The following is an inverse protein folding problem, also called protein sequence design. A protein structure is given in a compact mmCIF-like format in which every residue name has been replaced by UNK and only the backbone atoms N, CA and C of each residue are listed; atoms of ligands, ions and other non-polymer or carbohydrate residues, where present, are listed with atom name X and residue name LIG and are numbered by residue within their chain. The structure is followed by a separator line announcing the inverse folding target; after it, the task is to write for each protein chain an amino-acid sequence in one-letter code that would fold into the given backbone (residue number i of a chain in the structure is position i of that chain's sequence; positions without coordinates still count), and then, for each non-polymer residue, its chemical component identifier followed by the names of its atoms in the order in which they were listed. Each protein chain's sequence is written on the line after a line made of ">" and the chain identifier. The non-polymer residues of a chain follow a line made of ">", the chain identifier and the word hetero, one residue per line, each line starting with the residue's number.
data_IF_974354449046
#
_entry.id   IF_974354449046
#
_cell.length_a   1.000
_cell.length_b   1.000
_cell.length_c   1.000
_cell.angle_alpha   90.00
_cell.angle_beta   90.00
_cell.angle_gamma   90.00
#
_symmetry.space_group_name_H-M   'P 1'
#
loop_
_entity.id
_entity.type
_entity.pdbx_description
1 polymer ?
#
# COMPACT_ATOMS: atom_id res chain seq x y z
N UNK A 1 -73.15 46.07 20.42
CA UNK A 1 -72.60 44.61 21.03
C UNK A 1 -71.39 44.17 21.84
N UNK A 2 -71.48 44.23 22.92
CA UNK A 2 -69.89 44.34 23.59
C UNK A 2 -69.46 42.45 23.25
N UNK A 3 -68.29 42.68 23.13
CA UNK A 3 -67.73 41.17 23.63
C UNK A 3 -65.93 41.66 23.95
N UNK A 4 -65.65 41.83 24.98
CA UNK A 4 -64.22 41.39 25.73
C UNK A 4 -63.33 41.34 25.20
N UNK A 5 -62.25 42.16 26.01
CA UNK A 5 -60.68 42.02 25.09
C UNK A 5 -59.81 41.16 25.92
N UNK A 6 -59.01 40.45 25.22
CA UNK A 6 -57.75 39.87 26.30
C UNK A 6 -56.43 40.73 26.02
N UNK A 7 -55.53 41.07 26.31
CA UNK A 7 -53.87 41.96 26.53
C UNK A 7 -53.14 40.32 26.56
N UNK A 8 -52.02 40.74 25.58
CA UNK A 8 -50.86 39.75 25.43
C UNK A 8 -49.93 40.11 24.75
N UNK A 9 -48.81 41.48 25.20
CA UNK A 9 -47.50 41.34 24.64
C UNK A 9 -46.46 40.35 24.72
N UNK A 10 -45.61 39.80 24.02
CA UNK A 10 -44.77 38.84 24.34
C UNK A 10 -43.83 39.38 23.41
N UNK A 11 -42.36 40.62 23.67
CA UNK A 11 -41.01 40.23 23.76
C UNK A 11 -40.35 38.78 23.71
N UNK A 12 -39.69 38.39 22.44
CA UNK A 12 -39.15 37.57 22.36
C UNK A 12 -38.04 37.39 21.21
N UNK A 13 -36.70 38.28 21.17
CA UNK A 13 -35.16 37.25 20.94
C UNK A 13 -35.29 37.02 19.68
N UNK A 14 -34.65 37.94 18.83
CA UNK A 14 -33.41 37.98 17.59
C UNK A 14 -32.20 36.63 18.18
N UNK A 15 -32.60 35.21 18.10
CA UNK A 15 -31.69 34.13 17.86
C UNK A 15 -30.69 34.24 16.47
N UNK A 16 -29.72 35.19 16.39
CA UNK A 16 -28.84 34.51 15.41
C UNK A 16 -28.15 33.21 15.88
N UNK A 17 -28.65 32.07 15.82
CA UNK A 17 -27.99 30.79 15.39
C UNK A 17 -26.30 31.06 14.97
N UNK A 18 -25.68 31.31 15.66
CA UNK A 18 -23.81 31.18 15.27
C UNK A 18 -24.27 29.29 15.30
N UNK A 19 -24.61 29.06 13.84
CA UNK A 19 -23.82 27.45 14.03
C UNK A 19 -22.39 27.28 13.94
N UNK A 20 -22.04 26.82 15.46
CA UNK A 20 -20.91 25.94 15.82
C UNK A 20 -20.52 25.00 14.50
N UNK A 21 -19.51 25.22 13.96
CA UNK A 21 -19.38 23.68 13.16
C UNK A 21 -18.39 22.77 14.17
N UNK A 22 -19.57 21.95 14.13
CA UNK A 22 -18.75 20.75 15.19
C UNK A 22 -19.01 19.92 13.90
N UNK A 23 -17.41 19.48 14.10
CA UNK A 23 -17.32 18.26 12.87
C UNK A 23 -18.62 17.07 13.10
N UNK A 24 -18.95 16.99 12.09
CA UNK A 24 -19.80 15.83 11.74
C UNK A 24 -18.80 14.53 11.39
N UNK A 25 -18.01 14.20 13.23
CA UNK A 25 -17.75 12.68 12.70
C UNK A 25 -18.92 11.88 12.76
N UNK A 26 -18.91 11.33 11.65
CA UNK A 26 -19.55 10.47 11.06
C UNK A 26 -19.34 8.97 12.31
N UNK A 27 -20.72 8.64 12.47
CA UNK A 27 -21.07 7.58 13.36
C UNK A 27 -19.79 6.67 12.88
N UNK A 28 -18.64 6.32 13.29
CA UNK A 28 -17.80 4.64 13.29
C UNK A 28 -18.86 3.53 13.77
N UNK A 29 -19.76 3.10 12.76
CA UNK A 29 -20.09 2.21 13.27
C UNK A 29 -19.42 0.93 13.91
N UNK A 30 -19.15 0.18 15.13
CA UNK A 30 -18.08 -0.55 14.93
C UNK A 30 -18.15 -1.83 15.04
N UNK A 31 -17.92 -2.21 13.99
CA UNK A 31 -17.72 -3.58 13.19
C UNK A 31 -16.99 -4.38 13.92
N UNK A 32 -16.93 -4.88 15.04
CA UNK A 32 -16.40 -5.57 15.75
C UNK A 32 -15.66 -6.79 15.03
N UNK A 33 -14.30 -6.95 15.02
CA UNK A 33 -13.64 -7.90 15.02
C UNK A 33 -13.73 -9.09 14.33
N UNK A 34 -12.44 -9.39 13.40
CA UNK A 34 -11.79 -10.51 13.80
C UNK A 34 -11.07 -10.47 12.22
N UNK A 35 -10.20 -9.30 11.74
CA UNK A 35 -9.11 -9.49 10.57
C UNK A 35 -7.95 -10.19 11.65
N UNK A 36 -7.72 -11.23 11.52
CA UNK A 36 -6.59 -12.09 11.61
C UNK A 36 -5.79 -12.03 12.69
N UNK A 37 -6.36 -11.94 14.04
CA UNK A 37 -5.78 -11.52 15.05
C UNK A 37 -5.91 -13.22 15.77
N UNK A 38 -4.04 -13.88 16.04
CA UNK A 38 -3.87 -14.47 16.38
C UNK A 38 -3.27 -15.97 15.49
N UNK A 39 -2.19 -16.25 15.23
CA UNK A 39 -1.13 -17.15 14.54
C UNK A 39 -0.60 -16.47 13.45
N UNK A 40 -0.30 -15.40 13.45
CA UNK A 40 1.06 -14.53 11.82
C UNK A 40 1.84 -15.57 12.00
N UNK A 41 1.79 -16.49 11.17
CA UNK A 41 3.21 -17.38 10.89
C UNK A 41 4.27 -16.47 10.37
N UNK A 42 5.44 -15.98 10.56
CA UNK A 42 6.31 -15.29 9.56
C UNK A 42 7.18 -16.70 9.26
N UNK A 43 7.61 -16.17 8.39
CA UNK A 43 9.11 -16.93 7.87
C UNK A 43 10.38 -16.39 7.43
N UNK A 44 11.28 -16.30 7.17
CA UNK A 44 12.77 -15.86 6.78
C UNK A 44 12.55 -16.55 4.88
N UNK A 45 12.91 -15.45 4.41
CA UNK A 45 13.53 -15.62 2.93
C UNK A 45 14.24 -15.26 2.74
N UNK A 46 15.67 -16.04 1.97
CA UNK A 46 16.79 -15.94 1.86
C UNK A 46 16.99 -16.14 0.00
N UNK A 47 17.42 -14.80 -0.21
CA UNK A 47 17.50 -14.73 -2.30
C UNK A 47 19.06 -14.26 -2.20
N UNK A 48 19.58 -15.61 -3.02
CA UNK A 48 21.15 -15.83 -2.88
C UNK A 48 21.48 -15.57 -5.13
N UNK A 49 22.73 -15.00 -4.97
CA UNK A 49 23.39 -15.10 -6.38
C UNK A 49 21.99 -13.47 -7.29
N UNK A 50 21.65 -12.93 -6.43
CA UNK A 50 21.19 -11.85 -7.45
C UNK A 50 22.31 -11.19 -8.10
N UNK A 51 22.46 -11.18 -9.13
CA UNK A 51 23.91 -10.82 -10.06
C UNK A 51 23.43 -9.22 -10.83
N UNK A 52 24.32 -8.56 -10.67
CA UNK A 52 23.71 -7.08 -11.55
C UNK A 52 24.81 -7.21 -12.96
N UNK A 53 24.51 -5.89 -14.12
CA UNK A 53 25.44 -6.41 -15.18
C UNK A 53 26.47 -5.36 -14.53
N UNK A 54 27.90 -5.12 -14.62
CA UNK A 54 28.69 -4.83 -14.64
C UNK A 54 28.69 -3.34 -14.25
N UNK A 55 28.06 -2.46 -15.12
CA UNK A 55 28.07 -0.98 -14.59
C UNK A 55 26.93 -0.67 -13.65
N UNK A 56 26.12 -1.69 -13.08
CA UNK A 56 25.14 -1.15 -12.12
C UNK A 56 25.48 -1.77 -10.87
N UNK A 57 24.52 -1.38 -9.84
CA UNK A 57 24.48 -1.59 -8.48
C UNK A 57 23.68 -1.29 -8.02
N UNK A 58 23.12 -2.32 -7.06
CA UNK A 58 22.13 -2.13 -6.11
C UNK A 58 21.56 -0.99 -5.49
N UNK A 59 20.22 -0.20 -5.63
CA UNK A 59 20.24 1.23 -5.04
C UNK A 59 18.81 0.95 -3.76
N UNK A 60 18.17 0.01 -4.46
CA UNK A 60 16.93 0.03 -2.71
C UNK A 60 16.36 -1.61 -3.23
N UNK A 61 15.72 -2.27 -2.08
CA UNK A 61 14.99 -3.44 -2.33
C UNK A 61 14.03 -3.08 -1.13
N UNK A 62 12.37 -3.59 -1.73
CA UNK A 62 11.42 -3.41 -0.60
C UNK A 62 10.73 -4.86 -1.34
N UNK A 63 10.44 -5.54 -0.32
CA UNK A 63 9.45 -6.89 0.03
C UNK A 63 7.98 -6.75 0.29
N UNK A 64 6.85 -6.50 -0.19
CA UNK A 64 5.24 -6.50 0.16
C UNK A 64 4.73 -7.98 -0.12
N UNK A 65 4.29 -7.84 0.91
CA UNK A 65 3.54 -9.10 0.81
C UNK A 65 2.20 -8.21 -0.16
N UNK A 66 1.29 -8.65 -1.23
CA UNK A 66 0.50 -8.31 -1.89
C UNK A 66 -0.68 -8.58 -0.73
N UNK A 67 -0.34 -9.63 -0.55
CA UNK A 67 -1.79 -10.77 -0.35
C UNK A 67 -2.60 -10.50 1.25
N UNK A 68 -1.65 -9.66 1.79
CA UNK A 68 -2.45 -8.55 2.96
C UNK A 68 -1.74 -7.32 3.46
N UNK A 69 -2.65 -6.47 4.29
CA UNK A 69 -2.00 -5.48 4.39
C UNK A 69 -1.76 -5.16 5.90
N UNK A 70 -1.06 -4.68 6.26
CA UNK A 70 -1.08 -3.93 7.85
C UNK A 70 -1.91 -3.07 8.59
N UNK A 71 -2.77 -2.95 9.19
CA UNK A 71 -2.75 -1.95 9.90
C UNK A 71 -2.90 -2.02 11.67
N UNK A 72 -3.32 -1.27 12.35
CA UNK A 72 -3.36 -0.91 13.96
C UNK A 72 -3.41 -1.98 15.02
N UNK A 73 -4.25 -2.89 14.34
CA UNK A 73 -4.93 -4.34 14.35
C UNK A 73 -4.13 -5.31 14.09
N UNK A 74 -3.00 -5.02 13.81
CA UNK A 74 -2.29 -6.92 12.62
C UNK A 74 -1.94 -7.09 11.34
N UNK A 75 -1.50 -7.89 10.85
CA UNK A 75 -2.20 -8.01 9.39
C UNK A 75 -3.57 -8.80 8.98
N UNK A 76 -4.16 -7.99 7.80
CA UNK A 76 -5.14 -8.29 7.40
C UNK A 76 -5.14 -9.16 5.83
N UNK A 77 -5.65 -10.15 5.55
CA UNK A 77 -6.15 -10.53 4.25
C UNK A 77 -6.25 -9.43 3.21
N UNK A 78 -5.54 -9.37 1.94
CA UNK A 78 -6.29 -8.85 0.76
C UNK A 78 -5.77 -9.71 -0.32
N UNK A 79 -7.33 -10.50 -0.16
CA UNK A 79 -7.33 -11.17 -1.45
C UNK A 79 -7.15 -11.23 -2.81
N UNK A 80 -7.52 -9.88 -2.85
CA UNK A 80 -7.75 -9.51 -4.29
C UNK A 80 -6.62 -8.15 -4.91
N UNK A 81 -5.49 -8.14 -3.92
CA UNK A 81 -4.22 -7.89 -3.73
C UNK A 81 -3.84 -6.29 -4.27
N UNK A 82 -5.78 -5.47 -4.56
CA UNK A 82 -5.26 -4.18 -4.56
C UNK A 82 -4.85 -2.91 -3.42
N UNK A 83 -4.74 -4.06 -2.42
CA UNK A 83 -4.08 -2.79 -0.98
C UNK A 83 -5.07 -2.43 -0.04
N UNK A 84 -6.73 -2.90 -0.37
CA UNK A 84 -7.49 -2.89 0.64
C UNK A 84 -7.67 -4.14 1.03
N UNK A 85 -7.99 -4.34 2.34
CA UNK A 85 -8.05 -5.66 2.85
C UNK A 85 -9.78 -6.03 3.39
N UNK A 86 -9.59 -7.32 2.99
CA UNK A 86 -11.21 -8.05 2.54
C UNK A 86 -12.00 -7.99 3.56
N UNK A 87 -12.08 -7.03 4.84
CA UNK A 87 -13.01 -7.05 5.13
C UNK A 87 -13.67 -5.06 5.38
N UNK A 88 -12.58 -4.34 4.75
CA UNK A 88 -12.69 -2.85 3.82
C UNK A 88 -14.05 -3.27 2.77
N UNK A 89 -13.39 -4.12 1.44
CA UNK A 89 -14.36 -4.70 0.48
C UNK A 89 -15.62 -4.34 0.60
N UNK A 90 -15.85 -5.57 1.60
CA UNK A 90 -16.70 -6.27 1.92
C UNK A 90 -17.90 -5.13 2.76
N UNK A 91 -16.98 -4.09 3.25
CA UNK A 91 -17.89 -3.01 3.69
C UNK A 91 -18.02 -1.82 2.85
N UNK A 92 -17.26 -2.19 1.07
CA UNK A 92 -18.31 -1.59 0.39
C UNK A 92 -18.44 -1.91 -0.67
N UNK A 93 -19.24 -3.08 -0.56
CA UNK A 93 -19.99 -4.04 -1.65
C UNK A 93 -18.58 -4.66 -2.94
N UNK A 94 -17.37 -4.32 -2.96
CA UNK A 94 -16.72 -4.33 -3.78
C UNK A 94 -16.00 -6.01 -4.02
N UNK A 95 -16.12 -6.36 -5.20
CA UNK A 95 -15.97 -8.03 -5.57
C UNK A 95 -14.37 -8.68 -5.34
N UNK A 96 -14.51 -9.13 -4.08
CA UNK A 96 -13.36 -9.90 -3.90
C UNK A 96 -13.22 -11.41 -4.11
N UNK A 97 -13.96 -11.70 -5.36
CA UNK A 97 -14.10 -13.17 -5.50
C UNK A 97 -12.99 -13.64 -6.16
N UNK A 98 -11.70 -12.34 -7.71
CA UNK A 98 -11.33 -12.02 -8.69
C UNK A 98 -10.04 -11.74 -7.99
N UNK A 99 -8.62 -12.46 -8.41
CA UNK A 99 -7.56 -11.75 -7.83
C UNK A 99 -7.20 -10.71 -8.83
N UNK A 100 -7.57 -9.51 -9.11
CA UNK A 100 -7.93 -8.51 -10.01
C UNK A 100 -7.74 -7.28 -9.58
N UNK A 101 -8.37 -7.20 -8.40
CA UNK A 101 -8.77 -5.87 -7.82
C UNK A 101 -9.06 -4.61 -8.41
N UNK A 102 -9.98 -5.18 -9.48
CA UNK A 102 -11.15 -4.46 -10.20
C UNK A 102 -12.21 -4.38 -10.24
N UNK A 103 -13.05 -4.51 -9.12
CA UNK A 103 -14.48 -4.79 -9.19
C UNK A 103 -15.17 -4.41 -10.57
N UNK A 104 -15.56 -3.66 -11.47
CA UNK A 104 -16.04 -3.32 -12.07
C UNK A 104 -14.91 -3.45 -13.85
N UNK A 105 -14.42 -3.90 -13.98
CA UNK A 105 -13.76 -4.16 -14.96
C UNK A 105 -13.47 -2.84 -16.06
N UNK A 106 -13.15 -2.08 -15.48
CA UNK A 106 -13.09 -0.09 -16.06
C UNK A 106 -11.70 0.01 -16.10
N UNK A 107 -10.39 -0.95 -15.52
CA UNK A 107 -8.85 -0.67 -15.86
C UNK A 107 -8.22 0.45 -14.51
N UNK A 108 -9.22 0.58 -13.85
CA UNK A 108 -8.69 1.03 -12.12
C UNK A 108 -8.95 0.14 -11.14
N UNK A 109 -8.13 -0.11 -10.53
CA UNK A 109 -7.85 -0.59 -9.03
C UNK A 109 -8.87 -0.14 -7.93
N UNK A 110 -9.30 -1.04 -7.27
CA UNK A 110 -10.84 -0.15 -6.36
C UNK A 110 -9.74 0.31 -4.90
N UNK A 111 -8.49 0.00 -5.07
CA UNK A 111 -7.74 0.96 -3.92
C UNK A 111 -7.81 2.42 -4.91
N UNK A 112 -7.47 2.19 -6.28
CA UNK A 112 -7.27 3.61 -6.76
C UNK A 112 -8.24 4.55 -6.60
N UNK A 113 -9.61 4.11 -6.91
CA UNK A 113 -11.13 4.69 -6.99
C UNK A 113 -11.09 4.96 -5.27
N UNK A 114 -10.91 4.08 -4.40
CA UNK A 114 -11.17 4.43 -3.25
C UNK A 114 -10.21 6.03 -2.78
N UNK A 115 -8.84 5.94 -3.04
CA UNK A 115 -8.20 6.89 -2.97
C UNK A 115 -8.40 8.51 -3.70
N UNK A 116 -8.77 8.08 -4.80
CA UNK A 116 -9.35 9.27 -5.59
C UNK A 116 -10.60 9.70 -5.26
N UNK A 117 -11.41 9.47 -3.86
CA UNK A 117 -12.65 9.74 -3.08
C UNK A 117 -13.81 9.40 -4.06
N UNK A 118 -13.56 8.28 -5.47
CA UNK A 118 -14.76 8.55 -6.39
C UNK A 118 -15.52 7.47 -5.61
N UNK A 119 -16.89 7.67 -5.22
CA UNK A 119 -17.95 6.79 -4.42
C UNK A 119 -17.91 5.50 -5.47
N UNK A 120 -18.25 4.32 -4.63
CA UNK A 120 -18.30 2.94 -5.73
C UNK A 120 -20.31 2.92 -6.32
N UNK A 121 -20.78 4.45 -6.00
CA UNK A 121 -21.11 4.91 -7.04
C UNK A 121 -22.07 5.66 -8.47
N UNK A 122 -20.37 6.69 -7.91
CA UNK A 122 -20.39 6.99 -9.25
C UNK A 122 -18.73 6.89 -10.56
N UNK A 123 -18.48 4.93 -9.81
CA UNK A 123 -17.61 4.33 -10.75
C UNK A 123 -18.47 4.97 -12.51
N UNK A 124 -19.48 4.93 -12.44
CA UNK A 124 -20.08 5.32 -14.09
C UNK A 124 -20.06 6.47 -14.85
N UNK A 125 -18.78 7.05 -14.10
CA UNK A 125 -18.41 8.89 -14.99
C UNK A 125 -16.79 8.45 -15.14
N UNK A 126 -16.02 7.49 -14.72
CA UNK A 126 -14.40 7.84 -15.62
C UNK A 126 -14.86 7.87 -17.00
N UNK A 127 -15.94 8.39 -17.94
CA UNK A 127 -15.90 8.37 -19.43
C UNK A 127 -15.11 8.36 -19.94
N UNK A 128 -13.75 7.74 -19.89
CA UNK A 128 -12.99 7.37 -20.84
C UNK A 128 -12.62 5.70 -20.18
N UNK A 129 -13.28 4.77 -20.56
CA UNK A 129 -12.36 3.06 -20.74
C UNK A 129 -11.22 3.52 -21.39
N UNK A 130 -10.21 2.63 -20.19
CA UNK A 130 -8.92 3.04 -20.93
C UNK A 130 -8.64 1.97 -21.94
N UNK A 131 -8.16 2.52 -22.95
CA UNK A 131 -7.93 1.57 -24.15
C UNK A 131 -7.01 0.53 -24.14
N UNK A 132 -6.28 0.10 -22.98
CA UNK A 132 -5.49 -0.75 -22.61
C UNK A 132 -5.00 -0.78 -20.88
N UNK A 133 -5.89 -1.35 -20.28
CA UNK A 133 -6.11 -1.68 -18.88
C UNK A 133 -4.76 -2.71 -18.72
N UNK A 134 -4.14 -3.34 -19.49
CA UNK A 134 -2.46 -3.94 -18.92
C UNK A 134 -1.73 -3.27 -19.25
N UNK A 135 -1.60 -2.04 -19.92
CA UNK A 135 -0.41 -1.03 -20.13
C UNK A 135 0.31 -0.95 -18.92
N UNK A 136 1.57 -1.40 -18.66
CA UNK A 136 2.22 -0.79 -17.86
C UNK A 136 3.85 0.14 -17.98
N UNK A 137 3.95 1.08 -18.54
CA UNK A 137 5.33 1.70 -19.59
C UNK A 137 6.61 1.32 -18.41
N UNK A 138 6.51 1.18 -16.99
CA UNK A 138 7.86 1.12 -16.63
C UNK A 138 7.74 0.67 -15.57
N UNK A 139 6.98 -0.56 -15.12
CA UNK A 139 6.70 -1.83 -14.79
C UNK A 139 6.54 -1.70 -13.37
N UNK A 140 6.43 -0.93 -12.91
CA UNK A 140 5.85 -0.67 -11.43
C UNK A 140 4.80 -1.09 -10.98
N UNK A 141 3.69 -1.56 -11.33
CA UNK A 141 2.73 -1.72 -10.66
C UNK A 141 1.22 -0.84 -10.99
N UNK A 142 1.82 0.29 -11.52
CA UNK A 142 0.32 1.59 -11.55
C UNK A 142 0.46 0.95 -13.12
N UNK A 143 -0.95 0.90 -13.83
CA UNK A 143 -1.25 0.37 -15.28
C UNK A 143 -0.97 2.44 -16.07
N UNK A 144 -0.91 3.08 -16.88
CA UNK A 144 -0.40 3.69 -17.58
C UNK A 144 -1.57 4.75 -17.38
N UNK A 145 -2.74 4.16 -17.42
CA UNK A 145 -4.48 4.87 -16.99
C UNK A 145 -4.11 5.13 -15.82
N UNK A 146 -3.94 4.62 -14.85
CA UNK A 146 -3.38 4.72 -13.12
C UNK A 146 -2.62 5.71 -12.93
N UNK A 147 -1.79 5.75 -13.87
CA UNK A 147 -0.72 7.57 -13.73
C UNK A 147 -0.93 8.11 -14.23
N UNK A 148 -1.91 7.94 -15.55
CA UNK A 148 -2.58 9.58 -15.96
C UNK A 148 -3.23 10.35 -14.98
N UNK A 149 -3.89 9.32 -14.04
CA UNK A 149 -4.96 10.11 -13.29
C UNK A 149 -4.39 10.71 -11.96
N UNK A 150 -3.42 9.73 -11.90
CA UNK A 150 -2.79 10.45 -10.36
C UNK A 150 -1.46 11.62 -11.25
N UNK A 151 -1.16 11.62 -12.31
CA UNK A 151 -0.32 12.09 -13.19
C UNK A 151 0.91 12.09 -12.72
N UNK A 152 1.50 10.68 -12.46
CA UNK A 152 3.00 10.09 -12.37
C UNK A 152 3.45 10.21 -13.88
N UNK A 153 4.75 9.31 -13.73
CA UNK A 153 5.59 9.25 -15.23
C UNK A 153 5.43 8.11 -16.03
N UNK A 154 4.58 7.57 -16.66
CA UNK A 154 4.50 6.78 -17.94
C UNK A 154 5.82 5.96 -18.16
N UNK A 155 7.04 6.72 -17.97
CA UNK A 155 8.14 6.17 -18.19
C UNK A 155 9.02 6.04 -17.08
N UNK A 156 8.34 5.88 -15.98
CA UNK A 156 9.66 6.11 -14.39
C UNK A 156 9.16 5.83 -13.40
N UNK A 157 9.32 4.88 -12.79
CA UNK A 157 8.34 4.02 -11.73
C UNK A 157 8.49 4.90 -10.53
N UNK A 158 9.09 5.79 -10.56
CA UNK A 158 9.19 6.65 -8.88
C UNK A 158 9.17 7.99 -9.70
N UNK A 159 8.53 9.13 -9.57
CA UNK A 159 8.34 10.08 -10.56
C UNK A 159 8.91 11.45 -9.89
N UNK A 160 8.61 11.43 -8.45
CA UNK A 160 9.56 12.58 -7.50
C UNK A 160 11.00 12.58 -7.39
N UNK A 161 11.48 10.59 -7.55
CA UNK A 161 12.57 10.50 -7.07
C UNK A 161 13.10 10.37 -5.70
N UNK A 162 12.15 10.51 -5.22
CA UNK A 162 12.73 9.79 -3.36
C UNK A 162 13.09 8.72 -3.05
N UNK A 163 12.80 7.63 -4.13
CA UNK A 163 13.39 6.19 -3.71
C UNK A 163 12.31 5.20 -3.27
N UNK A 164 11.37 5.89 -3.26
CA UNK A 164 9.85 5.01 -3.04
C UNK A 164 9.02 4.56 -4.94
N UNK A 165 8.85 3.76 -5.55
CA UNK A 165 7.98 3.21 -6.55
C UNK A 165 6.63 3.98 -6.10
N UNK A 166 5.84 4.42 -7.70
CA UNK A 166 5.06 5.56 -7.41
C UNK A 166 3.39 4.29 -6.85
N UNK A 167 3.73 3.06 -7.16
CA UNK A 167 2.78 1.95 -6.98
C UNK A 167 2.58 1.81 -5.25
N UNK A 168 3.76 2.04 -4.48
CA UNK A 168 4.14 1.89 -3.38
C UNK A 168 4.02 2.60 -2.67
N UNK A 169 3.99 4.07 -2.88
CA UNK A 169 3.56 5.10 -2.09
C UNK A 169 1.71 4.84 -2.05
N UNK A 170 0.96 4.71 -3.34
CA UNK A 170 0.12 4.71 -3.59
C UNK A 170 -1.09 4.00 -2.91
N UNK A 171 0.14 2.64 -2.66
CA UNK A 171 -0.52 1.52 -1.58
C UNK A 171 0.17 1.79 0.02
N UNK A 172 0.99 2.71 0.39
CA UNK A 172 1.10 2.99 1.61
C UNK A 172 0.39 4.20 1.74
N UNK A 173 -0.37 5.49 1.08
CA UNK A 173 -1.10 6.23 1.18
C UNK A 173 -0.58 7.54 1.25
N UNK A 174 0.89 7.62 0.72
CA UNK A 174 1.76 8.42 0.04
C UNK A 174 1.78 9.37 -0.93
N UNK A 175 1.88 10.43 -1.45
CA UNK A 175 1.66 11.49 -2.96
C UNK A 175 3.22 11.07 -3.78
N UNK A 176 2.80 10.39 -4.70
CA UNK A 176 4.20 10.09 -5.67
C UNK A 176 4.83 11.24 -6.54
N UNK A 177 4.25 12.36 -6.14
CA UNK A 177 4.72 14.27 -6.62
C UNK A 177 5.03 14.75 -5.48
N UNK A 178 5.63 14.36 -3.98
CA UNK A 178 6.08 15.08 -3.19
C UNK A 178 7.22 14.32 -2.25
N UNK A 179 8.40 14.16 -2.90
CA UNK A 179 9.77 13.87 -2.55
C UNK A 179 9.74 14.03 -1.38
N UNK A 180 9.19 14.83 0.06
CA UNK A 180 9.34 15.46 1.07
C UNK A 180 8.95 14.20 2.00
N UNK A 181 7.98 13.68 1.91
CA UNK A 181 6.45 12.83 2.17
C UNK A 181 7.89 11.76 2.71
N UNK A 182 8.07 10.97 2.00
CA UNK A 182 9.11 9.75 2.80
C UNK A 182 9.71 9.94 3.49
N UNK A 183 10.36 11.26 3.60
CA UNK A 183 11.80 11.89 5.01
C UNK A 183 10.56 12.63 5.99
N UNK A 184 8.96 12.56 5.91
CA UNK A 184 8.72 12.87 7.31
C UNK A 184 7.93 11.52 7.69
N UNK A 185 8.03 12.00 9.13
CA UNK A 185 7.68 10.53 10.08
C UNK A 185 5.67 11.45 10.50
N UNK A 186 5.16 10.23 9.80
CA UNK A 186 3.36 11.41 9.08
C UNK A 186 2.91 11.01 11.15
N UNK A 187 2.99 9.94 11.63
CA UNK A 187 2.41 9.59 12.76
C UNK A 187 3.25 9.67 13.60
N UNK A 188 4.36 10.31 14.26
CA UNK A 188 5.00 10.96 15.24
C UNK A 188 5.40 10.04 15.84
N UNK A 189 5.90 8.55 15.23
CA UNK A 189 6.56 7.66 16.44
C UNK A 189 7.98 7.14 16.45
N UNK A 190 8.73 8.37 15.36
CA UNK A 190 10.07 8.28 15.03
C UNK A 190 10.33 7.17 14.11
N UNK A 191 9.55 6.62 12.95
CA UNK A 191 10.24 6.30 12.29
C UNK A 191 9.34 7.12 10.84
N UNK A 192 10.73 7.07 9.90
CA UNK A 192 9.59 8.04 8.75
C UNK A 192 9.18 6.85 7.55
N UNK A 193 8.65 7.54 7.01
CA UNK A 193 7.55 6.52 5.95
C UNK A 193 8.21 5.92 4.66
N UNK A 194 9.36 6.23 4.37
CA UNK A 194 9.94 5.39 3.54
C UNK A 194 10.84 4.38 4.43
N UNK A 195 11.05 4.10 5.68
CA UNK A 195 11.22 3.01 6.85
C UNK A 195 10.34 2.39 6.99
N UNK A 196 9.14 2.75 7.03
CA UNK A 196 8.05 2.38 7.12
C UNK A 196 7.41 1.39 5.63
N UNK A 197 7.48 2.39 4.79
CA UNK A 197 6.97 0.86 3.08
C UNK A 197 8.18 0.12 3.03
N UNK A 198 9.33 0.14 4.05
CA UNK A 198 10.24 -0.76 3.67
C UNK A 198 10.17 -1.77 4.52
N UNK A 199 9.80 -1.32 6.12
CA UNK A 199 9.21 -2.33 6.59
C UNK A 199 8.06 -3.25 6.63
N UNK A 200 7.42 -2.69 5.45
CA UNK A 200 6.26 -3.20 5.26
C UNK A 200 4.69 -2.63 6.29
N UNK A 201 5.05 -1.43 6.98
CA UNK A 201 4.11 -0.92 7.91
C UNK A 201 3.06 0.24 7.59
N UNK A 202 2.28 0.81 7.98
CA UNK A 202 1.91 1.78 7.76
C UNK A 202 2.06 2.82 7.87
N UNK A 203 1.88 3.92 7.24
CA UNK A 203 2.52 5.52 7.07
C UNK A 203 1.73 6.06 8.67
N UNK A 204 0.62 6.57 8.54
CA UNK A 204 -0.61 6.95 9.39
C UNK A 204 -1.00 6.43 10.58
N UNK A 205 -0.43 5.21 10.72
CA UNK A 205 -0.67 4.51 11.93
C UNK A 205 0.56 4.61 13.50
N UNK A 206 0.49 5.49 14.82
CA UNK A 206 1.75 5.02 15.32
C UNK A 206 2.16 3.89 15.86
N UNK A 207 3.14 3.40 15.72
CA UNK A 207 3.41 2.09 16.78
C UNK A 207 3.18 1.86 18.28
N UNK A 208 2.50 2.79 18.83
CA UNK A 208 2.42 2.88 20.00
C UNK A 208 1.88 1.56 20.95
N UNK A 209 1.26 0.88 20.21
CA UNK A 209 0.48 -0.72 20.72
C UNK A 209 1.93 -1.76 20.96
N UNK A 210 3.30 -0.93 19.71
CA UNK A 210 3.61 -2.14 19.44
C UNK A 210 3.52 -3.92 18.41
N UNK A 211 2.26 -3.70 18.07
CA UNK A 211 2.14 -4.69 17.66
C UNK A 211 2.53 -4.47 16.17
N UNK A 212 2.28 -3.18 15.20
CA UNK A 212 3.16 -2.85 13.69
C UNK A 212 4.50 -2.87 14.27
N UNK A 213 5.53 -2.86 15.19
CA UNK A 213 6.54 -3.03 15.62
C UNK A 213 6.85 -4.60 15.33
N UNK A 214 5.80 -5.26 15.91
CA UNK A 214 6.74 -6.64 15.95
C UNK A 214 6.05 -7.28 14.55
N UNK A 215 5.54 -6.70 13.42
CA UNK A 215 5.74 -7.21 12.28
C UNK A 215 6.53 -6.86 11.32
N UNK A 216 7.03 -5.88 11.67
CA UNK A 216 7.98 -4.97 10.93
C UNK A 216 9.20 -6.03 10.09
N UNK A 217 9.05 -5.91 8.48
CA UNK A 217 10.08 -6.78 7.99
C UNK A 217 11.62 -6.62 8.28
N UNK A 218 12.54 -7.11 8.40
CA UNK A 218 14.20 -6.60 8.44
C UNK A 218 14.86 -7.31 7.57
N UNK A 219 15.73 -6.80 6.90
CA UNK A 219 16.46 -6.90 5.47
C UNK A 219 17.83 -6.88 5.99
N UNK A 220 18.48 -8.20 5.76
CA UNK A 220 19.75 -7.64 5.31
C UNK A 220 20.33 -8.10 4.02
N UNK A 221 21.60 -7.19 3.74
CA UNK A 221 21.95 -7.58 2.29
C UNK A 221 23.44 -7.69 2.14
N UNK A 222 24.02 -8.35 1.42
CA UNK A 222 25.54 -8.97 1.23
C UNK A 222 25.66 -8.98 0.25
N UNK A 223 27.05 -7.72 -0.05
CA UNK A 223 27.42 -8.55 -0.98
C UNK A 223 28.35 -9.51 -1.18
N UNK A 224 27.76 -10.66 -2.08
CA UNK A 224 29.24 -11.83 -2.50
C UNK A 224 29.80 -11.98 -3.21
N UNK A 225 29.88 -11.17 -4.43
CA UNK A 225 30.85 -10.96 -5.12
C UNK A 225 31.24 -9.82 -5.86
N UNK A 226 32.97 -10.19 -6.13
CA UNK A 226 33.41 -8.53 -6.71
C UNK A 226 34.44 -9.42 -7.88
N UNK A 227 33.96 -8.48 -8.94
CA UNK A 227 34.61 -8.13 -10.28
C UNK A 227 34.73 -9.69 -11.25
N UNK A 228 34.16 -9.66 -12.22
CA UNK A 228 33.76 -8.62 -13.21
C UNK A 228 32.01 -8.19 -13.02
N UNK A 229 31.42 -9.07 -12.18
CA UNK A 229 30.00 -9.39 -11.85
C UNK A 229 29.86 -8.95 -10.50
N UNK A 230 28.84 -8.39 -9.79
CA UNK A 230 28.66 -7.81 -8.51
C UNK A 230 27.19 -8.50 -8.13
N UNK A 231 27.39 -9.65 -6.91
CA UNK A 231 26.13 -10.42 -6.89
C UNK A 231 25.89 -9.90 -5.61
N UNK A 232 24.34 -9.66 -4.93
CA UNK A 232 24.10 -9.95 -3.84
C UNK A 232 22.95 -10.80 -3.04
N UNK A 233 23.23 -11.26 -1.78
CA UNK A 233 22.16 -12.22 -1.34
C UNK A 233 21.64 -11.32 -0.13
N UNK A 234 19.99 -11.55 -0.27
CA UNK A 234 19.32 -10.64 0.19
C UNK A 234 18.54 -11.56 1.35
N UNK A 235 18.67 -11.06 2.85
CA UNK A 235 17.81 -12.24 3.91
C UNK A 235 16.54 -11.11 4.61
N UNK A 236 15.37 -11.55 3.84
CA UNK A 236 14.17 -11.05 4.51
C UNK A 236 14.12 -11.57 5.81
N UNK A 237 13.59 -11.18 7.50
CA UNK A 237 13.77 -11.61 8.66
C UNK A 237 12.06 -11.37 8.96
N UNK A 238 10.96 -12.30 9.68
CA UNK A 238 9.63 -11.68 9.97
C UNK A 238 8.98 -11.67 8.63
N UNK A 239 8.87 -12.23 7.98
CA UNK A 239 7.81 -11.78 6.43
C UNK A 239 6.82 -12.70 6.89
N UNK A 240 5.77 -11.65 7.15
CA UNK A 240 4.54 -11.77 7.76
C UNK A 240 3.51 -12.58 6.87
N UNK A 241 2.98 -13.99 7.02
CA UNK A 241 2.38 -14.41 5.95
C UNK A 241 0.74 -14.94 6.70
N UNK A 242 -0.16 -14.87 6.17
CA UNK A 242 -1.45 -14.54 5.89
C UNK A 242 -2.12 -16.42 5.91
N UNK A 243 -3.26 -16.94 6.35
CA UNK A 243 -3.56 -17.87 6.07
C UNK A 243 -4.49 -18.47 5.38
N UNK A 244 -4.96 -18.38 3.86
CA UNK A 244 -5.64 -18.48 3.05
C UNK A 244 -5.99 -19.41 1.96
N UNK A 245 -6.75 -20.01 1.24
CA UNK A 245 -7.42 -21.03 0.36
C UNK A 245 -6.23 -20.66 -1.09
N UNK A 246 -5.51 -19.88 -1.16
CA UNK A 246 -4.62 -19.22 -2.49
C UNK A 246 -3.11 -19.08 -1.70
N UNK A 247 -2.29 -18.99 -2.43
CA UNK A 247 -0.74 -18.85 -2.04
C UNK A 247 -0.48 -17.67 -1.41
N UNK A 248 0.43 -16.77 -0.49
CA UNK A 248 0.77 -15.64 -0.08
C UNK A 248 1.90 -14.96 -1.60
N UNK A 249 1.57 -13.92 -2.07
CA UNK A 249 2.09 -13.32 -3.13
C UNK A 249 3.22 -12.30 -2.38
N UNK A 250 4.71 -12.20 -1.72
CA UNK A 250 5.69 -11.26 -1.86
C UNK A 250 5.99 -10.88 -2.96
N UNK A 251 5.71 -9.50 -3.42
CA UNK A 251 6.46 -9.04 -4.22
C UNK A 251 7.73 -8.24 -3.95
N UNK A 252 8.95 -8.65 -4.75
CA UNK A 252 9.88 -7.97 -4.52
C UNK A 252 10.49 -6.90 -5.49
N UNK A 253 10.82 -5.74 -5.03
CA UNK A 253 11.21 -4.49 -6.04
C UNK A 253 12.66 -4.26 -5.75
N UNK A 254 13.81 -4.98 -6.88
CA UNK A 254 15.15 -4.46 -6.91
C UNK A 254 14.96 -3.26 -7.48
N UNK A 255 15.75 -2.13 -7.09
CA UNK A 255 16.00 -0.83 -7.76
C UNK A 255 17.69 -0.55 -7.87
N UNK A 256 17.99 -1.09 -9.40
CA UNK A 256 19.07 -1.02 -9.66
C UNK A 256 19.97 0.27 -10.18
N UNK A 257 20.87 1.29 -10.17
CA UNK A 257 21.33 2.29 -10.58
C UNK A 257 22.05 1.70 -11.39
N UNK A 258 22.62 2.58 -12.38
CA UNK A 258 24.13 2.81 -13.23
C UNK A 258 25.05 3.58 -12.36
N UNK A 259 26.00 2.66 -12.09
CA UNK A 259 27.43 3.61 -11.82
C UNK A 259 27.73 4.65 -12.05
N UNK A 260 27.58 4.85 -13.47
CA UNK A 260 28.31 6.62 -13.94
C UNK A 260 27.58 7.34 -14.85
N UNK A 261 25.61 7.05 -14.63
CA UNK A 261 24.86 8.12 -14.64
C UNK A 261 23.67 7.69 -13.72
N UNK A 262 23.88 8.72 -12.77
CA UNK A 262 22.82 8.27 -11.85
C UNK A 262 21.15 8.72 -11.70
N UNK A 263 21.11 9.46 -12.99
CA UNK A 263 19.97 9.38 -13.09
C UNK A 263 19.15 8.05 -14.19
N UNK A 264 19.97 7.47 -14.09
CA UNK A 264 19.27 5.63 -14.96
C UNK A 264 19.61 4.93 -14.09
N UNK A 265 17.94 4.71 -13.30
CA UNK A 265 17.46 3.55 -12.73
C UNK A 265 16.42 3.05 -13.23
N UNK A 266 16.61 1.73 -12.57
CA UNK A 266 15.62 0.51 -13.29
C UNK A 266 14.97 -0.18 -12.31
N UNK A 267 13.70 -0.48 -12.61
CA UNK A 267 12.81 -1.38 -11.60
C UNK A 267 13.14 -2.74 -12.06
N UNK A 268 13.36 -4.19 -10.88
CA UNK A 268 13.30 -5.10 -11.78
C UNK A 268 12.22 -5.42 -10.19
N UNK A 269 11.00 -6.61 -10.63
CA UNK A 269 9.89 -7.00 -9.89
C UNK A 269 10.30 -8.30 -10.32
N UNK A 270 10.23 -9.25 -8.86
CA UNK A 270 9.60 -10.09 -9.43
C UNK A 270 9.10 -10.90 -7.98
N UNK A 271 8.07 -11.81 -8.39
CA UNK A 271 6.75 -12.14 -7.65
C UNK A 271 7.09 -13.80 -7.66
N UNK A 272 7.23 -14.09 -5.64
CA UNK A 272 7.31 -14.97 -5.12
C UNK A 272 5.76 -15.59 -4.59
N UNK A 273 5.59 -16.64 -4.84
CA UNK A 273 4.86 -17.45 -4.28
C UNK A 273 4.87 -18.32 -2.92
N UNK A 274 4.37 -18.17 -1.86
CA UNK A 274 4.45 -18.29 -0.61
C UNK A 274 3.30 -19.31 -0.33
N UNK A 275 3.29 -21.34 -0.06
CA UNK A 275 2.05 -21.88 0.20
C UNK A 275 2.03 -21.36 2.01
N UNK A 276 0.72 -21.04 1.77
CA UNK A 276 0.40 -20.85 3.33
C UNK A 276 0.26 -21.62 4.73
N UNK A 277 0.47 -23.48 4.08
CA UNK A 277 0.79 -24.27 4.97
C UNK A 277 2.29 -24.35 5.12
N UNK A 278 3.07 -23.60 5.18
CA UNK A 278 4.64 -23.53 5.34
C UNK A 278 4.47 -23.34 7.33
N UNK A 279 5.58 -23.66 7.47
CA UNK A 279 5.74 -23.95 9.12
C UNK A 279 6.00 -22.39 8.91
N UNK A 280 5.39 -21.80 10.91
CA UNK A 280 6.55 -20.51 11.17
C UNK A 280 7.51 -20.53 11.53
N UNK A 281 7.81 -19.45 11.31
CA UNK A 281 9.77 -19.66 11.36
C UNK A 281 10.44 -20.31 10.39
N UNK A 282 10.31 -20.63 9.44
CA UNK A 282 10.57 -21.80 8.37
C UNK A 282 11.56 -20.59 7.43
N UNK A 283 12.43 -21.34 7.14
CA UNK A 283 13.56 -20.77 6.17
C UNK A 283 13.56 -21.36 4.68
N UNK A 284 13.18 -20.34 3.80
CA UNK A 284 12.55 -20.69 2.25
C UNK A 284 13.80 -19.78 1.62
N UNK A 285 14.41 -20.52 0.80
CA UNK A 285 15.88 -20.54 -0.09
C UNK A 285 15.11 -20.25 -1.39
N UNK A 286 16.23 -19.25 -2.06
CA UNK A 286 15.48 -19.11 -3.58
C UNK A 286 16.97 -18.57 -4.01
N UNK A 287 17.38 -18.97 -5.27
CA UNK A 287 18.41 -18.89 -5.98
C UNK A 287 17.95 -18.32 -7.02
N UNK A 288 18.90 -16.83 -8.03
CA UNK A 288 18.40 -16.40 -9.06
C UNK A 288 18.77 -16.78 -10.01
N UNK A 289 19.81 -17.94 -10.14
CA UNK A 289 20.63 -18.59 -11.05
C UNK A 289 19.85 -20.05 -11.89
N UNK A 290 18.60 -20.10 -11.05
CA UNK A 290 17.70 -21.24 -11.44
C UNK A 290 16.53 -20.77 -12.30
N UNK A 291 16.81 -20.12 -12.92
CA UNK A 291 15.32 -19.22 -13.85
C UNK A 291 16.24 -18.28 -14.86
#
# INVERSE_FOLDING_TARGET
>A
MYSTRYFGMVLIINLMMIMSCQEQKSPLLPLVQEGLKANQKTVTIKMNNYCLNASMEASGFFAINMSMKVEDGGAYIDFDRDGIPNYRDESMALNIALDDGDSNDDGYSDLMIFLAGISAQEQVHLQSKCDDHTADSDHDGLTDCEETLLKTSLVNFDTDGDGIPDYLEVRFGLDPLDAIDASLDTDGDGVNNFNEVKANTPVDESNSNGIIKALEVKYDTFQTSTLPQVCYSYQLSNVSIVASSNFNLIRLYFIEKQKTNLNNTTLKIINLQIDPSVLSHATLEYNFDDY
#
